data_IF_284594262664
#
_entry.id   IF_284594262664
#
_cell.length_a   1.000
_cell.length_b   1.000
_cell.length_c   1.000
_cell.angle_alpha   90.00
_cell.angle_beta   90.00
_cell.angle_gamma   90.00
#
_symmetry.space_group_name_H-M   'P 1'
#
loop_
_entity.id
_entity.type
_entity.pdbx_description
1 polymer ?
#
# COMPACT_ATOMS: atom_id res chain seq x y z
N UNK A 1 19.78 4.32 -4.01
CA UNK A 1 18.67 4.82 -4.61
C UNK A 1 17.88 3.43 -4.42
N UNK A 2 16.75 3.11 -3.68
CA UNK A 2 16.18 2.38 -3.49
C UNK A 2 15.26 1.32 -5.08
N UNK A 3 15.22 0.31 -5.20
CA UNK A 3 14.64 0.24 -6.70
C UNK A 3 13.46 0.47 -6.68
N UNK A 4 12.24 0.52 -6.16
CA UNK A 4 10.88 1.16 -5.68
C UNK A 4 11.17 2.70 -6.58
N UNK A 5 12.25 3.37 -5.87
CA UNK A 5 12.34 4.93 -6.68
C UNK A 5 12.57 4.85 -8.26
N UNK A 6 13.65 4.56 -8.76
CA UNK A 6 13.62 4.24 -10.14
C UNK A 6 12.65 4.44 -10.39
N UNK A 7 11.42 2.71 -10.12
CA UNK A 7 10.40 3.18 -10.70
C UNK A 7 9.55 4.01 -10.74
N UNK A 8 9.05 4.65 -9.78
CA UNK A 8 8.26 5.91 -9.45
C UNK A 8 8.79 7.56 -9.96
N UNK A 9 10.27 7.10 -10.40
CA UNK A 9 11.18 7.91 -11.33
C UNK A 9 10.62 7.90 -12.69
N UNK A 10 10.41 6.83 -12.89
CA UNK A 10 10.22 6.51 -14.79
C UNK A 10 8.75 6.71 -15.12
N UNK A 11 7.81 6.59 -13.80
CA UNK A 11 6.48 7.03 -14.13
C UNK A 11 6.06 8.37 -13.66
N UNK A 12 6.98 9.48 -13.49
CA UNK A 12 7.04 10.55 -13.18
C UNK A 12 6.37 11.03 -11.84
N UNK A 13 6.20 10.27 -10.98
CA UNK A 13 5.58 10.36 -9.57
C UNK A 13 6.36 11.14 -8.89
N UNK A 14 5.41 12.21 -8.18
CA UNK A 14 6.05 13.29 -7.80
C UNK A 14 6.50 13.29 -6.39
N UNK A 15 8.11 13.68 -5.76
CA UNK A 15 7.89 13.58 -4.39
C UNK A 15 7.50 15.19 -3.94
N UNK A 16 6.98 14.34 -2.68
CA UNK A 16 6.28 15.47 -1.65
C UNK A 16 7.09 16.45 -1.17
N UNK A 17 6.60 17.71 -1.07
CA UNK A 17 7.32 18.87 -0.48
C UNK A 17 7.54 19.16 0.62
N UNK A 18 6.57 18.59 1.50
CA UNK A 18 6.74 18.29 3.49
C UNK A 18 6.57 17.27 3.36
N UNK A 19 7.10 16.62 4.81
CA UNK A 19 6.58 15.47 5.63
C UNK A 19 5.30 15.33 5.87
N UNK A 20 4.89 14.24 5.92
CA UNK A 20 3.79 13.70 6.61
C UNK A 20 3.47 14.25 7.26
N UNK A 21 1.90 14.78 8.28
CA UNK A 21 2.19 15.13 9.75
C UNK A 21 1.87 13.66 10.42
N UNK A 22 0.99 12.58 9.61
CA UNK A 22 0.62 11.49 10.20
C UNK A 22 2.02 11.03 10.75
N UNK A 23 2.26 10.29 11.97
CA UNK A 23 3.52 9.30 12.22
C UNK A 23 3.46 8.14 12.09
N UNK A 24 4.77 7.25 11.72
CA UNK A 24 4.30 6.10 11.86
C UNK A 24 4.13 5.41 13.00
N UNK A 25 4.64 5.84 13.69
CA UNK A 25 4.05 5.49 15.47
C UNK A 25 2.67 5.28 15.54
N UNK A 26 1.76 6.11 14.78
CA UNK A 26 0.39 6.37 15.17
C UNK A 26 -0.69 4.92 14.35
N UNK A 27 0.31 4.98 13.37
CA UNK A 27 -0.48 3.74 12.26
C UNK A 27 -0.25 2.64 12.81
N UNK A 28 1.72 2.14 13.48
CA UNK A 28 1.71 1.26 13.64
C UNK A 28 1.05 0.66 15.40
N UNK A 29 0.54 1.73 16.23
CA UNK A 29 0.13 1.40 16.99
C UNK A 29 -1.70 0.83 17.31
N UNK A 30 -1.82 1.14 16.52
CA UNK A 30 -3.34 0.51 15.29
C UNK A 30 -3.56 -0.49 15.27
N UNK A 31 -2.47 -0.53 13.92
CA UNK A 31 -2.36 -2.07 13.21
C UNK A 31 -1.75 -3.21 14.11
N UNK A 32 -1.36 -2.70 15.21
CA UNK A 32 -0.22 -3.82 16.19
C UNK A 32 1.02 -4.26 15.42
N UNK A 33 1.29 -3.77 14.14
CA UNK A 33 2.47 -4.40 13.65
C UNK A 33 3.70 -2.92 13.12
N UNK A 34 4.78 -3.17 12.56
CA UNK A 34 5.87 -2.49 12.38
C UNK A 34 5.45 -2.65 10.96
N UNK A 35 5.51 -1.17 10.51
CA UNK A 35 5.70 -1.01 8.86
C UNK A 35 7.05 -1.05 8.16
N UNK A 36 6.82 -1.77 6.49
CA UNK A 36 8.24 -1.89 6.23
C UNK A 36 8.84 -1.18 6.14
N UNK A 37 9.81 -0.96 5.96
CA UNK A 37 11.07 0.63 5.54
C UNK A 37 11.12 0.67 3.92
N UNK A 38 10.88 0.18 3.01
CA UNK A 38 10.45 0.67 2.06
C UNK A 38 9.19 1.52 1.76
N UNK A 39 7.87 0.65 2.36
CA UNK A 39 6.57 1.65 2.20
C UNK A 39 7.05 2.75 3.27
N UNK A 40 7.88 3.05 4.51
CA UNK A 40 7.91 4.19 5.08
C UNK A 40 8.78 5.51 4.24
N UNK A 41 9.78 4.54 3.45
CA UNK A 41 10.69 5.63 2.65
C UNK A 41 10.01 6.00 1.38
N UNK A 42 8.64 5.14 1.42
CA UNK A 42 8.04 5.81 0.55
C UNK A 42 7.02 7.00 0.54
N UNK A 43 6.67 6.92 1.43
CA UNK A 43 5.13 7.32 2.34
C UNK A 43 6.37 8.77 3.46
N UNK A 44 7.42 8.72 3.28
CA UNK A 44 8.03 10.01 3.45
C UNK A 44 8.08 10.75 2.28
N UNK A 45 8.81 10.56 1.20
CA UNK A 45 8.94 10.91 -0.17
C UNK A 45 7.98 11.26 -1.07
N UNK A 46 7.04 10.31 -0.84
CA UNK A 46 5.74 10.56 -2.02
C UNK A 46 4.79 10.75 -1.12
N UNK A 47 4.01 11.85 -1.94
CA UNK A 47 2.53 11.79 -1.97
C UNK A 47 1.47 10.96 -2.13
N UNK A 48 0.21 11.14 -2.19
CA UNK A 48 -0.71 9.90 -3.05
C UNK A 48 -0.12 10.04 -4.63
N UNK A 49 -0.14 9.05 -5.28
CA UNK A 49 -0.46 8.19 -6.75
C UNK A 49 -1.75 7.95 -7.14
N UNK A 50 -1.97 8.33 -8.02
CA UNK A 50 -2.67 7.58 -9.47
C UNK A 50 -2.64 7.98 -10.74
N UNK A 51 -2.82 6.35 -11.10
CA UNK A 51 -2.07 6.80 -12.20
C UNK A 51 -1.35 4.91 -12.90
N UNK A 52 -1.15 4.50 -14.07
CA UNK A 52 -0.58 3.15 -14.34
C UNK A 52 0.86 3.19 -14.12
N UNK A 53 0.36 1.81 -13.83
CA UNK A 53 2.21 0.99 -13.68
C UNK A 53 2.39 -0.13 -14.37
N UNK A 54 2.90 -0.12 -15.82
CA UNK A 54 2.80 -1.53 -16.33
C UNK A 54 1.67 -1.56 -17.23
N UNK A 55 0.63 -2.47 -17.11
CA UNK A 55 -0.47 -2.31 -17.47
C UNK A 55 -2.06 -2.02 -16.25
N UNK A 56 -1.31 -1.88 -15.51
CA UNK A 56 -2.30 -1.66 -13.78
C UNK A 56 -2.45 -0.27 -13.66
N UNK A 57 -3.73 0.21 -13.60
CA UNK A 57 -4.13 1.84 -12.88
C UNK A 57 -4.41 0.61 -11.41
N UNK A 58 -4.15 1.85 -9.93
CA UNK A 58 -3.86 2.19 -9.37
C UNK A 58 -3.67 3.49 -8.45
N UNK A 59 -4.16 3.70 -7.22
CA UNK A 59 -3.89 4.67 -6.74
C UNK A 59 -3.75 4.35 -5.30
N UNK A 60 -2.54 5.27 -4.72
CA UNK A 60 -1.75 5.02 -3.58
C UNK A 60 -2.16 6.32 -3.05
N UNK A 61 -2.89 6.02 -1.36
CA UNK A 61 -3.20 7.15 -0.55
C UNK A 61 -1.95 7.93 -0.62
N UNK A 62 -2.47 9.27 0.18
CA UNK A 62 -1.48 10.03 1.02
C UNK A 62 -1.23 9.73 2.37
N UNK A 63 -0.27 9.18 3.01
CA UNK A 63 0.30 8.89 4.36
C UNK A 63 -0.89 10.05 5.39
N UNK A 64 -1.05 11.26 5.09
CA UNK A 64 -1.89 11.56 5.97
C UNK A 64 -3.14 11.57 6.37
N UNK A 65 -3.66 10.60 4.96
CA UNK A 65 -5.05 9.88 4.92
C UNK A 65 -5.74 8.81 5.01
N UNK A 66 -4.54 7.92 5.64
CA UNK A 66 -4.18 6.67 5.79
C UNK A 66 -4.98 5.95 6.48
N UNK A 67 -4.95 6.84 8.02
CA UNK A 67 -5.94 6.69 9.60
C UNK A 67 -7.41 6.51 8.95
N UNK A 68 -7.31 7.78 8.31
CA UNK A 68 -8.96 8.43 8.10
C UNK A 68 -9.41 7.60 7.43
N UNK A 69 -9.01 7.39 6.09
CA UNK A 69 -9.93 6.11 4.81
C UNK A 69 -10.20 4.24 5.59
N UNK A 70 -8.94 3.93 6.64
CA UNK A 70 -9.12 2.79 7.00
C UNK A 70 -10.08 2.67 7.84
N UNK A 71 -9.73 4.09 8.94
CA UNK A 71 -11.64 4.04 9.75
C UNK A 71 -12.42 4.12 9.20
N UNK A 72 -12.94 5.09 7.85
CA UNK A 72 -14.05 5.14 7.02
C UNK A 72 -14.72 3.80 6.66
N UNK A 73 -13.59 2.90 5.82
CA UNK A 73 -13.56 2.12 5.26
C UNK A 73 -13.95 0.70 6.42
N UNK A 74 -13.66 0.90 7.78
CA UNK A 74 -13.87 0.06 8.63
C UNK A 74 -12.84 -1.23 8.66
N UNK A 75 -12.00 -1.24 8.12
CA UNK A 75 -10.53 -1.72 8.04
C UNK A 75 -10.24 -1.91 9.28
N UNK A 76 -9.72 -1.15 10.35
CA UNK A 76 -8.89 -1.59 11.07
C UNK A 76 -9.72 -2.28 12.37
N UNK A 77 -11.38 -1.93 12.08
CA UNK A 77 -12.43 -2.79 13.11
C UNK A 77 -11.99 -4.52 12.74
N UNK A 78 -12.26 -4.85 11.54
CA UNK A 78 -12.45 -5.97 10.26
C UNK A 78 -11.26 -6.82 10.51
N UNK A 79 -10.12 -6.44 10.24
CA UNK A 79 -8.73 -6.80 9.52
C UNK A 79 -7.87 -5.83 10.37
N UNK A 80 -7.64 -6.33 11.73
CA UNK A 80 -6.65 -5.57 12.78
C UNK A 80 -5.27 -5.64 12.17
N UNK A 81 -5.08 -6.62 11.18
CA UNK A 81 -3.66 -7.20 11.11
C UNK A 81 -3.60 -6.11 9.44
N UNK A 82 -4.01 -5.24 9.04
CA UNK A 82 -3.77 -5.03 7.57
C UNK A 82 -4.16 -3.36 7.85
N UNK A 83 -3.37 -2.84 6.76
CA UNK A 83 -3.60 -1.40 6.74
C UNK A 83 -3.70 -1.37 5.08
N UNK A 84 -4.71 -0.62 4.44
CA UNK A 84 -5.20 -0.51 3.15
C UNK A 84 -4.21 0.99 3.06
N UNK A 85 -3.66 0.87 1.68
CA UNK A 85 -2.77 1.74 1.17
C UNK A 85 -3.19 2.56 0.03
N UNK A 86 -4.55 1.76 -0.65
CA UNK A 86 -4.14 2.17 -1.68
C UNK A 86 -5.36 1.68 -2.31
N UNK A 87 -6.03 1.76 -3.70
CA UNK A 87 -7.02 0.62 -4.60
C UNK A 87 -6.86 0.76 -5.95
N UNK A 88 -7.33 -0.45 -6.78
CA UNK A 88 -6.98 -0.62 -7.84
C UNK A 88 -8.09 0.38 -8.90
N UNK A 89 -8.53 1.12 -8.40
CA UNK A 89 -9.77 1.34 -8.85
C UNK A 89 -11.11 0.89 -9.19
N UNK A 90 -11.07 -0.10 -9.29
CA UNK A 90 -12.42 -1.37 -9.92
C UNK A 90 -12.93 -1.99 -7.99
N UNK A 91 -12.99 -1.24 -7.31
CA UNK A 91 -13.65 -1.92 -6.07
C UNK A 91 -12.61 -2.52 -4.91
N UNK A 92 -11.48 -2.71 -5.42
CA UNK A 92 -10.76 -3.39 -4.15
C UNK A 92 -9.31 -2.15 -3.61
N UNK A 93 -9.37 -3.10 -2.54
CA UNK A 93 -8.22 -1.86 -1.59
C UNK A 93 -6.89 -2.69 -2.07
N UNK A 94 -5.30 -2.07 -1.84
CA UNK A 94 -4.53 -2.40 -1.79
C UNK A 94 -3.70 -2.21 -0.71
N UNK A 95 -3.29 -3.20 -0.06
CA UNK A 95 -3.46 -2.83 1.56
C UNK A 95 -1.79 -4.00 2.28
N UNK A 96 -1.21 -3.46 3.36
CA UNK A 96 0.18 -4.31 3.66
C UNK A 96 -0.48 -5.20 4.96
N UNK A 97 -0.51 -6.32 4.79
CA UNK A 97 -0.93 -7.24 5.64
C UNK A 97 0.03 -7.92 6.53
N UNK A 98 0.04 -7.97 8.01
CA UNK A 98 0.78 -8.94 8.50
C UNK A 98 -0.06 -10.56 8.92
N UNK A 99 1.09 -11.47 8.24
CA UNK A 99 0.60 -12.94 8.66
C UNK A 99 1.24 -12.96 10.10
N UNK A 100 0.10 -14.43 10.21
CA UNK A 100 0.62 -15.68 11.72
C UNK A 100 2.02 -15.37 12.13
N UNK A 101 2.72 -15.91 10.78
CA UNK A 101 4.32 -15.45 11.31
C UNK A 101 5.00 -14.58 11.41
N UNK A 102 4.58 -13.25 11.45
CA UNK A 102 4.86 -11.87 11.21
C UNK A 102 5.38 -11.74 9.68
N UNK A 103 5.66 -12.61 8.74
CA UNK A 103 5.95 -11.93 7.84
C UNK A 103 4.55 -10.88 7.03
N UNK A 104 4.97 -9.95 6.35
CA UNK A 104 4.64 -9.11 5.53
C UNK A 104 3.92 -9.42 4.31
N UNK A 105 3.41 -8.69 3.60
CA UNK A 105 3.08 -9.02 2.36
C UNK A 105 1.46 -7.78 1.78
N UNK A 106 1.70 -7.72 0.38
CA UNK A 106 0.70 -6.44 -0.38
C UNK A 106 -0.06 -7.32 -0.70
N UNK A 107 -1.60 -7.10 -0.25
CA UNK A 107 -2.44 -7.51 -1.26
C UNK A 107 -3.59 -6.69 -1.84
N UNK A 108 -4.18 -7.46 -2.73
CA UNK A 108 -5.18 -7.27 -3.89
C UNK A 108 -6.60 -7.37 -2.87
N UNK A 109 -7.77 -6.59 -2.28
CA UNK A 109 -8.71 -7.56 -1.67
C UNK A 109 -10.06 -6.39 -1.86
N UNK A 110 -11.40 -7.19 -2.01
CA UNK A 110 -12.21 -7.06 -2.72
C UNK A 110 -12.94 -6.03 -1.32
N UNK A 111 -13.37 -4.89 -1.41
CA UNK A 111 -14.60 -3.98 -0.10
C UNK A 111 -15.11 -4.85 0.57
N UNK A 112 -15.46 -5.95 0.44
CA UNK A 112 -16.29 -7.37 0.82
C UNK A 112 -15.24 -7.59 1.87
N UNK A 113 -15.34 -7.16 3.02
CA UNK A 113 -14.60 -7.65 4.58
C UNK A 113 -14.48 -9.13 4.30
N UNK A 114 -13.88 -9.78 3.86
CA UNK A 114 -13.42 -11.40 4.10
C UNK A 114 -11.92 -11.35 4.08
N UNK A 115 -11.46 -11.75 5.43
CA UNK A 115 -9.67 -12.03 4.69
C UNK A 115 -9.47 -13.30 4.11
N UNK A 116 -10.17 -14.07 3.34
CA UNK A 116 -10.13 -15.54 2.43
C UNK A 116 -10.42 -14.48 1.47
N UNK A 117 -10.77 -13.34 0.93
CA UNK A 117 -10.56 -12.70 -0.26
C UNK A 117 -9.15 -11.87 -0.53
N UNK A 118 -8.61 -12.35 0.27
CA UNK A 118 -6.85 -11.40 0.05
C UNK A 118 -6.28 -12.50 -0.86
N UNK A 119 -5.61 -11.80 -2.33
CA UNK A 119 -5.40 -11.94 -2.90
C UNK A 119 -3.69 -11.35 -2.90
N UNK A 120 -2.51 -11.67 -2.87
CA UNK A 120 -0.99 -11.39 -2.65
C UNK A 120 -0.50 -11.17 -4.23
N UNK A 121 -0.24 -9.51 -4.20
CA UNK A 121 0.16 -9.09 -5.03
C UNK A 121 1.30 -8.44 -5.01
N UNK A 122 2.19 -8.66 -3.86
CA UNK A 122 3.81 -8.46 -3.54
C UNK A 122 4.16 -9.23 -2.13
N UNK A 123 5.11 -9.55 -1.80
CA UNK A 123 5.55 -9.69 -0.65
C UNK A 123 6.33 -8.71 -0.08
N UNK A 124 6.94 -7.38 -0.84
CA UNK A 124 7.09 -5.99 -0.05
C UNK A 124 6.58 -5.12 -1.10
N UNK A 125 6.47 -3.60 -0.56
CA UNK A 125 5.71 -2.64 -1.50
C UNK A 125 6.65 -2.40 -2.96
N UNK A 126 8.15 -2.57 -2.42
CA UNK A 126 8.96 -2.70 -3.46
C UNK A 126 8.78 -3.46 -4.47
N UNK A 127 8.34 -5.12 -4.36
CA UNK A 127 7.76 -6.48 -5.52
C UNK A 127 6.72 -5.78 -5.50
N UNK A 128 5.81 -5.61 -5.16
CA UNK A 128 4.54 -5.43 -5.71
C UNK A 128 4.73 -3.84 -6.79
N UNK A 129 5.55 -2.99 -6.81
CA UNK A 129 5.93 -2.13 -7.96
C UNK A 129 6.87 -2.83 -8.73
N UNK A 130 7.95 -3.26 -8.50
CA UNK A 130 8.34 -4.38 -9.10
C UNK A 130 7.43 -5.39 -10.36
N UNK A 131 6.71 -6.19 -10.10
CA UNK A 131 5.38 -6.93 -9.99
C UNK A 131 4.86 -6.41 -11.48
N UNK A 132 4.61 -4.69 -11.04
CA UNK A 132 3.49 -4.34 -11.76
C UNK A 132 4.49 -4.05 -13.21
N UNK A 133 5.72 -3.25 -13.16
CA UNK A 133 6.59 -2.78 -13.95
C UNK A 133 7.00 -4.22 -14.67
N UNK A 134 7.05 -5.61 -14.45
CA UNK A 134 7.05 -6.24 -15.45
C UNK A 134 5.42 -7.04 -16.11
N UNK A 135 4.99 -6.02 -16.31
CA UNK A 135 3.75 -6.13 -16.95
C UNK A 135 2.92 -7.61 -16.04
N UNK A 136 3.48 -8.04 -14.79
CA UNK A 136 2.37 -8.93 -14.18
C UNK A 136 0.72 -8.71 -13.98
N UNK A 137 -0.39 -9.26 -14.89
CA UNK A 137 -1.45 -8.87 -14.32
C UNK A 137 -1.49 -9.04 -12.42
N UNK A 138 -2.39 -8.39 -12.15
CA UNK A 138 -2.77 -8.88 -10.52
C UNK A 138 -2.68 -9.95 -9.98
N UNK A 139 -3.24 -11.18 -11.08
CA UNK A 139 -3.52 -12.64 -10.72
C UNK A 139 -2.27 -13.64 -11.25
N UNK A 140 -1.70 -12.98 -12.27
CA UNK A 140 -0.49 -13.69 -12.56
C UNK A 140 0.95 -13.92 -11.69
#
# INVERSE_FOLDING_TARGET
MERFEEILTKYNITKRTNKPNTTFEEAEKIINFKLPNDYKTFALNYSEFEGIIGNQYFRLWDFDEIIGMNTDYRIFEYLPKTLAIGGNGSGEYIAIEQLNDSRLRIVLSPFLIEEEAHIEIGISFTDFLERLENRKEWFE
#
